data_IF_771355866152
#
_entry.id   IF_771355866152
#
_cell.length_a   1.000
_cell.length_b   1.000
_cell.length_c   1.000
_cell.angle_alpha   90.00
_cell.angle_beta   90.00
_cell.angle_gamma   90.00
#
_symmetry.space_group_name_H-M   'P 1'
#
loop_
_entity.id
_entity.type
_entity.pdbx_description
1 polymer ?
#
# COMPACT_ATOMS: atom_id res chain seq x y z
N UNK A 1 11.26 -17.24 -9.99
CA UNK A 1 11.83 -16.93 -8.60
C UNK A 1 11.65 -15.35 -8.58
N UNK A 2 11.06 -14.71 -7.51
CA UNK A 2 11.04 -13.48 -7.24
C UNK A 2 11.13 -13.05 -6.09
N UNK A 3 12.93 -12.16 -5.70
CA UNK A 3 13.20 -11.92 -4.92
C UNK A 3 12.90 -10.73 -4.12
N UNK A 4 12.71 -10.09 -3.09
CA UNK A 4 12.70 -9.12 -2.15
C UNK A 4 14.01 -8.85 -1.78
N UNK A 5 14.26 -7.45 -2.20
CA UNK A 5 15.55 -6.70 -2.41
C UNK A 5 15.43 -5.77 -1.63
N UNK A 6 14.50 -4.89 -1.72
CA UNK A 6 14.14 -4.18 -0.62
C UNK A 6 12.56 -3.66 -0.32
N UNK A 7 11.78 -3.16 0.88
CA UNK A 7 11.17 -2.57 1.06
C UNK A 7 11.23 -1.23 2.08
N UNK A 8 10.29 -0.19 1.22
CA UNK A 8 10.69 1.08 1.80
C UNK A 8 9.71 1.81 1.98
N UNK A 9 9.12 3.16 2.76
CA UNK A 9 8.45 4.38 2.44
C UNK A 9 8.49 5.37 0.96
N UNK A 10 7.61 5.50 0.88
CA UNK A 10 7.29 6.35 -0.56
C UNK A 10 6.39 7.51 -0.10
N UNK A 11 7.28 9.03 -0.60
CA UNK A 11 6.28 10.13 -0.73
C UNK A 11 6.24 10.64 -2.22
N UNK A 12 5.02 11.31 -2.47
CA UNK A 12 5.13 11.93 -3.65
C UNK A 12 5.35 11.38 -5.15
N UNK A 13 4.99 10.33 -5.09
CA UNK A 13 5.25 9.59 -6.10
C UNK A 13 4.26 9.39 -7.28
N UNK A 14 4.16 9.39 -8.59
CA UNK A 14 3.61 9.37 -9.33
C UNK A 14 3.83 8.16 -10.81
N UNK A 15 2.65 8.47 -11.36
CA UNK A 15 2.60 7.05 -12.36
C UNK A 15 2.27 7.57 -13.73
N UNK A 16 2.72 7.31 -15.04
CA UNK A 16 2.35 7.06 -16.48
C UNK A 16 2.74 9.01 -16.72
N UNK A 17 3.45 9.87 -16.29
CA UNK A 17 3.67 11.57 -16.19
C UNK A 17 2.46 11.73 -15.87
N UNK A 18 1.93 11.39 -14.90
CA UNK A 18 0.70 12.48 -13.86
C UNK A 18 1.49 12.57 -13.13
N UNK A 19 1.83 13.92 -13.24
CA UNK A 19 2.41 14.79 -12.20
C UNK A 19 1.38 15.44 -11.25
N UNK A 20 0.35 16.00 -11.30
CA UNK A 20 -0.61 16.23 -10.63
C UNK A 20 -1.34 15.53 -9.05
N UNK A 21 -1.56 14.66 -9.72
CA UNK A 21 -1.64 13.50 -8.70
C UNK A 21 -0.44 12.48 -8.04
N UNK A 22 -0.42 12.61 -7.04
CA UNK A 22 0.99 12.19 -6.26
C UNK A 22 0.22 11.14 -4.94
N UNK A 23 1.29 10.02 -4.66
CA UNK A 23 0.49 9.67 -3.96
C UNK A 23 2.15 9.07 -2.94
N UNK A 24 1.23 8.51 -1.70
CA UNK A 24 2.68 8.38 -0.30
C UNK A 24 2.25 6.69 0.04
N UNK A 25 3.09 5.56 0.28
CA UNK A 25 2.68 4.76 1.11
C UNK A 25 4.33 3.84 1.01
N UNK A 26 4.29 2.62 0.51
CA UNK A 26 4.84 1.62 0.40
C UNK A 26 5.82 1.12 -0.98
N UNK A 27 6.84 1.02 -1.29
CA UNK A 27 7.32 0.21 -2.40
C UNK A 27 8.15 -0.90 -2.05
N UNK A 28 7.95 -2.35 -2.52
CA UNK A 28 8.72 -3.43 -2.10
C UNK A 28 9.50 -3.59 -3.79
N UNK A 29 10.07 -3.34 -3.93
CA UNK A 29 11.89 -3.39 -4.75
C UNK A 29 12.07 -5.37 -5.03
N UNK A 30 11.27 -5.55 -6.54
CA UNK A 30 12.17 -7.13 -5.96
C UNK A 30 13.12 -7.30 -7.74
N UNK A 31 13.60 -8.32 -8.07
CA UNK A 31 14.48 -8.15 -8.99
C UNK A 31 13.76 -8.38 -9.84
N UNK A 32 12.33 -8.25 -10.30
CA UNK A 32 11.67 -8.22 -11.23
C UNK A 32 10.92 -6.53 -11.42
N UNK A 33 10.81 -6.47 -10.46
CA UNK A 33 9.50 -4.93 -10.67
C UNK A 33 9.72 -4.24 -9.14
N UNK A 34 9.51 -3.24 -9.44
CA UNK A 34 8.98 -2.62 -8.43
C UNK A 34 6.98 -2.28 -7.87
N UNK A 35 7.13 -2.82 -6.83
CA UNK A 35 5.62 -2.89 -6.70
C UNK A 35 5.25 -1.56 -5.45
N UNK A 36 4.21 -1.24 -6.10
CA UNK A 36 3.90 0.27 -5.20
C UNK A 36 2.82 0.10 -4.49
N UNK A 37 2.12 0.16 -3.75
CA UNK A 37 0.92 0.55 -2.49
C UNK A 37 0.71 1.36 -2.04
N UNK A 38 0.36 2.53 -2.47
CA UNK A 38 0.37 3.77 -2.26
C UNK A 38 -1.34 4.53 -2.52
N UNK A 39 -1.83 5.84 -1.46
CA UNK A 39 -2.82 6.22 -1.34
C UNK A 39 -2.26 7.80 -2.12
N UNK A 40 -3.45 8.19 -2.75
CA UNK A 40 -3.31 10.01 -3.32
C UNK A 40 -2.89 10.46 -1.83
N UNK A 41 -2.04 11.64 -1.92
CA UNK A 41 -1.93 12.24 -0.97
C UNK A 41 -2.22 14.16 -1.30
N UNK A 42 -3.25 14.17 -1.94
CA UNK A 42 -3.61 15.25 -2.18
C UNK A 42 -5.01 15.58 -0.64
N UNK A 43 -4.50 16.67 -0.35
CA UNK A 43 -5.62 16.89 1.33
C UNK A 43 -6.40 18.50 0.91
N UNK A 44 -7.29 17.97 1.44
CA UNK A 44 -8.70 19.12 1.67
C UNK A 44 -8.81 19.28 3.33
N UNK A 45 -9.22 20.00 4.00
CA UNK A 45 -9.64 20.05 5.12
C UNK A 45 -10.49 19.10 5.65
N UNK A 46 -10.22 18.27 6.59
CA UNK A 46 -10.82 17.85 7.64
C UNK A 46 -10.91 16.19 6.92
N UNK A 47 -10.10 15.94 6.19
CA UNK A 47 -9.89 14.38 5.67
C UNK A 47 -8.63 13.98 7.13
N UNK A 48 -8.71 12.73 7.37
CA UNK A 48 -7.74 12.07 7.97
C UNK A 48 -7.48 10.46 7.43
N UNK A 49 -6.25 10.57 6.61
CA UNK A 49 -6.16 9.31 5.61
C UNK A 49 -4.63 9.03 6.08
N UNK A 50 -4.08 7.73 5.57
CA UNK A 50 -2.63 7.37 5.65
C UNK A 50 -2.13 5.87 5.20
N UNK A 51 -1.62 5.28 5.78
CA UNK A 51 -1.39 4.07 5.97
C UNK A 51 -0.52 3.39 6.27
N UNK A 52 -0.55 2.20 6.60
CA UNK A 52 0.18 1.43 8.10
C UNK A 52 0.75 0.02 7.32
N UNK A 53 1.66 -0.46 8.23
CA UNK A 53 2.32 -1.98 7.87
C UNK A 53 1.73 -2.77 8.97
N UNK A 54 1.99 -4.20 8.95
CA UNK A 54 1.63 -4.99 9.74
C UNK A 54 3.32 -5.44 10.49
N UNK A 55 3.72 -5.02 10.32
CA UNK A 55 5.43 -4.97 10.77
C UNK A 55 6.15 -3.65 10.65
N UNK A 56 6.75 -3.04 11.69
CA UNK A 56 7.40 -1.82 11.51
C UNK A 56 8.87 -2.26 11.07
N UNK A 57 9.84 -3.85 11.40
CA UNK A 57 10.91 -4.00 10.54
C UNK A 57 10.62 -4.62 9.34
N UNK A 58 10.96 -4.61 8.42
CA UNK A 58 10.97 -4.82 7.16
C UNK A 58 12.23 -5.65 6.73
N UNK A 59 13.20 -6.39 7.52
CA UNK A 59 14.79 -6.42 7.46
C UNK A 59 14.42 -8.55 7.41
N UNK A 60 13.46 -8.83 8.16
CA UNK A 60 13.12 -10.04 7.71
C UNK A 60 12.45 -10.82 6.60
N UNK A 61 12.15 -9.61 5.87
CA UNK A 61 11.27 -9.90 4.42
C UNK A 61 12.59 -9.94 3.22
N UNK A 62 13.89 -9.26 3.71
CA UNK A 62 14.83 -8.88 2.18
C UNK A 62 15.68 -9.78 2.32
N UNK A 63 15.41 -10.32 1.36
CA UNK A 63 16.17 -12.13 0.85
C UNK A 63 15.08 -13.10 0.47
N UNK A 64 13.76 -12.82 0.87
CA UNK A 64 12.74 -13.77 0.88
C UNK A 64 11.83 -14.02 -0.49
N UNK A 65 11.80 -14.83 -0.96
CA UNK A 65 10.88 -14.99 -2.50
C UNK A 65 9.52 -13.96 -1.89
N UNK A 66 8.67 -13.71 -3.06
CA UNK A 66 7.71 -13.30 -3.33
C UNK A 66 6.86 -14.22 -3.56
N UNK A 67 5.77 -14.64 -2.88
CA UNK A 67 5.21 -15.42 -3.46
C UNK A 67 3.77 -14.97 -3.95
N UNK A 68 2.76 -13.87 -3.38
CA UNK A 68 1.68 -13.92 -3.76
C UNK A 68 1.39 -12.17 -3.64
N UNK A 69 0.69 -11.50 -3.94
CA UNK A 69 0.51 -9.80 -3.64
C UNK A 69 -1.50 -10.31 -3.93
N UNK A 70 -2.08 -9.94 -3.16
CA UNK A 70 -3.64 -9.70 -3.42
C UNK A 70 -4.70 -8.70 -2.22
N UNK A 71 -5.35 -8.02 -2.77
CA UNK A 71 -6.32 -7.38 -1.68
C UNK A 71 -7.24 -8.47 -0.59
N UNK A 72 -7.30 -7.99 0.26
CA UNK A 72 -8.03 -8.85 1.59
C UNK A 72 -9.00 -7.88 2.08
N UNK A 73 -9.80 -8.54 2.75
CA UNK A 73 -10.80 -7.78 3.59
C UNK A 73 -10.24 -8.09 5.11
N UNK A 74 -9.47 -9.35 5.39
CA UNK A 74 -8.89 -9.49 6.69
C UNK A 74 -7.79 -9.02 6.98
N UNK A 75 -8.04 -8.25 8.34
CA UNK A 75 -6.64 -7.66 9.11
C UNK A 75 -5.76 -8.44 9.52
N UNK A 76 -4.57 -8.24 9.75
CA UNK A 76 -3.64 -9.20 10.54
C UNK A 76 -3.23 -7.89 11.76
N UNK A 77 -2.60 -8.68 13.16
CA UNK A 77 -2.17 -7.90 14.12
C UNK A 77 -2.85 -6.74 14.45
N UNK A 78 -2.57 -6.51 15.68
CA UNK A 78 -3.20 -5.36 16.83
C UNK A 78 -3.32 -4.13 16.28
N UNK A 79 -2.29 -3.88 15.70
CA UNK A 79 -2.62 -2.17 15.51
C UNK A 79 -3.52 -2.36 14.30
N UNK A 80 -3.27 -2.80 13.12
CA UNK A 80 -3.86 -3.10 11.81
C UNK A 80 -5.80 -3.21 12.42
N UNK A 81 -5.87 -3.98 13.24
CA UNK A 81 -7.06 -4.22 13.96
C UNK A 81 -7.85 -3.31 14.63
N UNK A 82 -6.85 -2.30 15.27
CA UNK A 82 -7.50 -0.84 16.41
C UNK A 82 -7.46 0.05 15.47
N UNK A 83 -6.79 -0.13 14.68
CA UNK A 83 -6.93 0.70 13.39
C UNK A 83 -8.49 0.93 12.77
N UNK A 84 -8.68 -0.49 12.51
CA UNK A 84 -9.96 -0.61 11.66
C UNK A 84 -11.19 0.04 12.51
N UNK A 85 -11.39 -0.57 13.85
CA UNK A 85 -12.23 -0.23 14.80
C UNK A 85 -12.54 1.46 15.31
N UNK A 86 -11.36 1.94 14.86
CA UNK A 86 -11.34 3.55 15.24
C UNK A 86 -11.69 4.44 13.62
N UNK A 87 -12.34 3.66 12.72
CA UNK A 87 -12.82 4.28 11.43
C UNK A 87 -13.87 4.24 11.44
N UNK A 88 -14.57 5.35 12.25
CA UNK A 88 -15.71 5.37 12.55
C UNK A 88 -17.10 5.43 11.33
N UNK A 89 -16.21 6.68 10.26
CA UNK A 89 -17.09 6.57 8.91
C UNK A 89 -16.11 6.86 7.51
N UNK A 90 -15.30 5.64 7.83
CA UNK A 90 -14.09 5.60 6.58
C UNK A 90 -13.85 4.04 5.57
N UNK A 91 -13.15 4.07 5.23
CA UNK A 91 -12.72 2.80 4.42
C UNK A 91 -11.65 2.96 4.48
N UNK A 92 -10.93 1.38 4.08
CA UNK A 92 -9.83 0.73 4.09
C UNK A 92 -9.52 -0.21 2.94
N UNK A 93 -8.50 -0.56 3.03
CA UNK A 93 -7.82 -1.19 1.86
C UNK A 93 -6.73 -1.73 2.01
N UNK A 94 -6.70 -3.59 2.56
CA UNK A 94 -5.58 -4.20 2.79
C UNK A 94 -5.15 -5.14 1.61
N UNK A 95 -3.86 -4.95 1.58
CA UNK A 95 -2.98 -6.42 0.86
C UNK A 95 -2.17 -7.16 1.30
N UNK A 96 -2.18 -8.27 1.14
CA UNK A 96 -1.49 -9.35 1.72
C UNK A 96 -0.56 -9.51 1.04
N UNK A 97 0.95 -9.60 1.33
CA UNK A 97 2.15 -9.75 0.75
C UNK A 97 2.34 -11.15 1.42
N UNK A 98 2.52 -12.46 0.46
CA UNK A 98 3.45 -13.47 0.40
C UNK A 98 4.16 -14.08 0.69
N UNK A 99 5.58 -13.96 1.48
CA UNK A 99 6.93 -14.32 1.19
C UNK A 99 7.24 -15.59 1.69
N UNK A 100 8.15 -15.97 1.20
CA UNK A 100 9.23 -17.44 2.23
C UNK A 100 9.22 -17.06 3.27
N UNK A 101 9.76 -15.79 4.22
CA UNK A 101 9.76 -15.38 5.51
C UNK A 101 8.15 -15.48 6.65
N UNK A 102 7.13 -15.39 5.31
CA UNK A 102 6.27 -14.99 6.13
C UNK A 102 5.14 -14.11 5.94
N UNK A 103 3.64 -13.77 6.02
CA UNK A 103 2.60 -12.94 5.74
C UNK A 103 3.04 -11.35 6.14
N UNK A 104 3.03 -10.33 5.31
CA UNK A 104 3.14 -9.26 5.47
C UNK A 104 2.16 -8.64 4.65
N UNK A 105 1.30 -7.89 5.92
CA UNK A 105 -0.04 -7.01 5.31
C UNK A 105 0.38 -5.32 5.08
N UNK A 106 -0.26 -4.65 4.42
CA UNK A 106 -0.13 -3.20 4.23
C UNK A 106 -2.00 -2.67 4.20
N UNK A 107 -1.89 -1.69 4.80
CA UNK A 107 -3.11 -1.42 4.88
C UNK A 107 -3.24 0.91 4.51
N UNK A 108 -4.19 1.04 3.79
CA UNK A 108 -4.57 2.39 3.54
C UNK A 108 -5.67 2.75 4.37
N UNK A 109 -6.18 3.82 4.18
CA UNK A 109 -7.17 4.09 5.14
C UNK A 109 -7.48 5.50 4.69
N UNK A 110 -8.84 5.99 4.98
CA UNK A 110 -9.54 7.51 4.76
C UNK A 110 -10.54 7.41 5.53
N UNK A 111 -10.13 8.37 6.65
CA UNK A 111 -11.27 8.37 7.73
C UNK A 111 -12.09 9.66 7.16
N UNK A 112 -13.25 9.61 6.40
CA UNK A 112 -14.16 10.58 6.07
C UNK A 112 -14.73 11.30 7.06
N UNK A 113 -14.54 12.33 6.80
CA UNK A 113 -15.16 13.55 7.71
C UNK A 113 -16.28 14.60 6.74
N UNK A 114 -16.08 13.73 5.23
CA UNK A 114 -16.76 14.80 4.76
C UNK A 114 -17.19 14.09 3.67
N UNK A 115 -16.30 14.35 2.31
CA UNK A 115 -16.40 14.72 0.76
C UNK A 115 -16.12 13.98 0.13
N UNK A 116 -14.50 13.79 0.44
CA UNK A 116 -13.17 13.48 -0.41
C UNK A 116 -12.74 11.88 -0.54
N UNK A 117 -13.11 11.60 -1.23
CA UNK A 117 -12.00 10.16 -1.48
C UNK A 117 -10.48 10.22 -2.19
N UNK A 118 -9.73 9.33 -1.26
CA UNK A 118 -8.13 9.32 -1.78
C UNK A 118 -7.84 7.78 -2.74
N UNK A 119 -7.62 7.75 -3.76
CA UNK A 119 -7.80 7.17 -4.96
C UNK A 119 -6.46 5.67 -3.93
N UNK A 120 -6.34 4.60 -3.85
CA UNK A 120 -5.55 3.89 -3.54
C UNK A 120 -5.14 2.67 -4.69
N UNK A 121 -3.85 2.88 -4.99
CA UNK A 121 -3.23 1.68 -6.30
C UNK A 121 -2.57 0.89 -5.82
N UNK A 122 -2.53 -0.25 -6.30
CA UNK A 122 -1.61 -1.34 -6.10
C UNK A 122 -0.78 -1.30 -7.50
N UNK A 123 0.09 -0.88 -7.80
CA UNK A 123 0.77 -0.68 -9.29
C UNK A 123 2.28 -2.00 -8.95
N UNK A 124 2.33 -2.31 -10.12
CA UNK A 124 3.38 -3.12 -10.54
C UNK A 124 4.59 -2.25 -12.09
N UNK A 125 5.66 -1.66 -11.35
CA UNK A 125 6.43 -1.12 -12.67
C UNK A 125 7.51 -2.25 -13.01
N UNK A 126 7.51 -2.04 -13.98
CA UNK A 126 8.92 -3.28 -15.07
C UNK A 126 9.75 -2.24 -15.82
N UNK A 127 10.70 -2.84 -15.83
CA UNK A 127 11.40 -2.02 -16.97
C UNK A 127 10.54 -1.31 -18.09
N UNK A 128 10.30 -1.74 -18.54
CA UNK A 128 9.63 -1.35 -20.10
C UNK A 128 7.72 -1.28 -20.03
N UNK A 129 7.03 -1.16 -18.88
CA UNK A 129 5.55 -1.05 -18.37
C UNK A 129 5.24 -0.84 -17.28
N UNK A 130 4.42 -0.09 -17.16
CA UNK A 130 3.31 0.21 -15.66
C UNK A 130 2.44 -0.69 -15.71
N UNK A 131 1.97 -1.62 -14.58
CA UNK A 131 0.70 -2.22 -14.63
C UNK A 131 -0.05 -1.96 -13.37
N UNK A 132 -1.27 -1.50 -13.57
CA UNK A 132 -2.19 -1.17 -12.33
C UNK A 132 -3.08 -2.54 -11.67
N UNK A 133 -3.06 -3.44 -10.94
CA UNK A 133 -2.84 -4.34 -10.56
C UNK A 133 -4.53 -4.14 -9.64
N UNK A 134 -4.51 -3.42 -9.05
CA UNK A 134 -6.01 -3.28 -8.48
C UNK A 134 -5.96 -1.37 -7.98
N UNK A 135 -7.22 -0.63 -7.84
CA UNK A 135 -7.38 0.65 -7.91
C UNK A 135 -8.93 0.62 -6.85
N UNK A 136 -8.62 1.45 -6.39
CA UNK A 136 -10.24 1.84 -5.57
C UNK A 136 -9.86 3.49 -4.72
N UNK A 137 -11.47 4.08 -4.45
CA UNK A 137 -11.40 5.36 -3.92
C UNK A 137 -11.85 4.84 -2.23
N UNK A 138 -10.97 5.66 -1.36
CA UNK A 138 -11.50 4.93 0.08
C UNK A 138 -12.00 6.38 0.57
#
# INVERSE_FOLDING_TARGET
MEIIKNIKEVSDVYFNNDKWDTYDGYCIETDSRQLYFVINNGQCCCENWGYLSSEDDFGSFIGSELKNVYVTDSELGTIVSNMKEDLDAGSAMFINVETTNGLLQFVAYNEHNGYYGHEVKLVSKYDDKTVIEADDVL
#
